data_IF_028001278621
#
_entry.id   IF_028001278621
#
_cell.length_a   1.000
_cell.length_b   1.000
_cell.length_c   1.000
_cell.angle_alpha   90.00
_cell.angle_beta   90.00
_cell.angle_gamma   90.00
#
_symmetry.space_group_name_H-M   'P 1'
#
loop_
_entity.id
_entity.type
_entity.pdbx_description
1 polymer ?
#
# COMPACT_ATOMS: atom_id res chain seq x y z
N UNK A 1 -38.73 -31.12 14.42
CA UNK A 1 -37.74 -31.13 15.84
C UNK A 1 -37.11 -30.26 16.61
N UNK A 2 -37.61 -29.80 17.72
CA UNK A 2 -37.15 -28.55 18.50
C UNK A 2 -35.79 -29.23 18.74
N UNK A 3 -34.44 -28.67 18.66
CA UNK A 3 -33.25 -28.84 19.02
C UNK A 3 -33.19 -27.90 20.52
N UNK A 4 -33.35 -28.01 21.94
CA UNK A 4 -33.36 -27.23 22.74
C UNK A 4 -31.95 -27.16 23.10
N UNK A 5 -31.22 -25.71 23.52
CA UNK A 5 -30.08 -25.58 23.97
C UNK A 5 -30.19 -25.83 25.60
N UNK A 6 -28.96 -25.77 26.55
CA UNK A 6 -29.08 -25.92 27.78
C UNK A 6 -30.12 -24.95 28.81
N UNK A 7 -30.14 -23.57 28.28
CA UNK A 7 -31.13 -22.82 28.79
C UNK A 7 -32.74 -22.72 28.34
N UNK A 8 -32.20 -23.28 27.09
CA UNK A 8 -34.22 -23.61 27.25
C UNK A 8 -34.42 -24.75 27.59
N UNK A 9 -34.21 -25.77 27.53
CA UNK A 9 -34.41 -26.95 28.39
C UNK A 9 -34.35 -26.79 29.53
N UNK A 10 -33.70 -25.90 30.58
CA UNK A 10 -34.05 -25.63 31.84
C UNK A 10 -35.68 -24.11 31.83
N UNK A 11 -35.36 -23.83 30.69
CA UNK A 11 -36.79 -23.23 30.76
C UNK A 11 -38.04 -24.07 30.67
N UNK A 12 -38.01 -24.84 30.07
CA UNK A 12 -38.96 -25.59 29.21
C UNK A 12 -39.33 -26.17 30.89
N UNK A 13 -38.58 -27.11 31.28
CA UNK A 13 -38.19 -27.61 32.69
C UNK A 13 -39.44 -26.75 34.10
N UNK A 14 -38.44 -25.75 33.97
CA UNK A 14 -39.03 -24.89 34.93
C UNK A 14 -40.73 -24.50 34.45
N UNK A 15 -40.83 -24.20 33.14
CA UNK A 15 -42.54 -23.71 33.29
C UNK A 15 -43.39 -25.20 33.39
N UNK A 16 -43.14 -26.06 32.65
CA UNK A 16 -43.71 -27.55 32.68
C UNK A 16 -44.36 -27.58 34.96
N UNK A 17 -43.55 -27.47 35.43
CA UNK A 17 -43.37 -27.55 37.05
C UNK A 17 -44.02 -26.50 37.16
N UNK A 18 -44.34 -25.45 36.83
CA UNK A 18 -45.53 -24.26 37.03
C UNK A 18 -46.83 -24.60 36.54
N UNK A 19 -46.93 -24.87 35.38
CA UNK A 19 -48.18 -26.07 35.22
C UNK A 19 -48.91 -27.24 35.75
N UNK A 20 -47.53 -27.68 36.23
CA UNK A 20 -48.04 -29.09 37.86
C UNK A 20 -48.52 -28.62 38.48
N UNK A 21 -48.31 -27.53 39.09
CA UNK A 21 -48.46 -26.26 40.53
C UNK A 21 -47.23 -26.97 41.45
N UNK A 22 -46.39 -27.68 40.59
CA UNK A 22 -45.33 -28.21 41.79
C UNK A 22 -44.25 -27.17 41.85
N UNK A 23 -44.03 -26.00 41.52
CA UNK A 23 -43.41 -24.50 42.09
C UNK A 23 -44.23 -23.63 42.08
N UNK A 24 -44.02 -22.49 42.79
CA UNK A 24 -44.54 -21.41 42.73
C UNK A 24 -44.27 -20.74 41.46
N UNK A 25 -44.66 -19.39 41.03
CA UNK A 25 -44.28 -18.73 40.22
C UNK A 25 -43.23 -17.39 40.48
N UNK A 26 -43.01 -17.42 41.83
CA UNK A 26 -41.65 -16.92 42.56
C UNK A 26 -40.47 -17.55 42.70
N UNK A 27 -40.76 -18.71 42.48
CA UNK A 27 -39.31 -19.84 42.69
C UNK A 27 -38.87 -20.06 41.83
N UNK A 28 -40.38 -19.74 40.27
CA UNK A 28 -39.35 -20.01 38.80
C UNK A 28 -38.90 -18.29 38.24
N UNK A 29 -39.36 -17.30 38.55
CA UNK A 29 -38.94 -16.02 39.04
C UNK A 29 -36.95 -16.29 38.92
N UNK A 30 -36.76 -16.69 40.01
CA UNK A 30 -35.84 -16.95 41.02
C UNK A 30 -34.98 -17.40 39.89
N UNK A 31 -35.35 -18.76 39.73
CA UNK A 31 -34.63 -20.47 38.88
C UNK A 31 -34.16 -19.84 37.65
N UNK A 32 -35.24 -19.13 36.75
CA UNK A 32 -34.97 -18.58 35.61
C UNK A 32 -34.33 -17.44 35.24
N UNK A 33 -33.94 -16.57 35.94
CA UNK A 33 -34.00 -14.93 36.42
C UNK A 33 -34.52 -14.34 35.77
N UNK A 34 -35.53 -14.36 35.39
CA UNK A 34 -36.78 -13.63 34.83
C UNK A 34 -37.59 -12.92 35.52
N UNK A 35 -38.35 -11.85 35.15
CA UNK A 35 -39.44 -11.48 35.76
C UNK A 35 -40.84 -11.95 35.97
N UNK A 36 -41.81 -11.90 36.94
CA UNK A 36 -42.93 -12.12 36.83
C UNK A 36 -43.81 -12.18 35.95
N UNK A 37 -43.91 -11.58 34.92
CA UNK A 37 -44.77 -10.97 33.81
C UNK A 37 -44.41 -12.03 32.79
N UNK A 38 -43.08 -12.07 32.74
CA UNK A 38 -42.09 -13.03 31.77
C UNK A 38 -42.35 -14.87 31.96
N UNK A 39 -42.31 -14.81 33.00
CA UNK A 39 -42.38 -16.66 33.60
C UNK A 39 -44.13 -16.64 33.61
N UNK A 40 -45.11 -15.75 33.75
CA UNK A 40 -46.83 -15.83 33.41
C UNK A 40 -47.14 -15.78 31.90
N UNK A 41 -46.45 -15.11 30.86
CA UNK A 41 -46.34 -15.22 29.65
C UNK A 41 -45.66 -16.29 29.49
N UNK A 42 -44.79 -17.10 29.63
CA UNK A 42 -44.19 -18.24 29.40
C UNK A 42 -45.23 -19.35 29.54
N UNK A 43 -45.77 -19.73 31.04
CA UNK A 43 -46.89 -20.29 31.34
C UNK A 43 -47.89 -20.78 30.23
N UNK A 44 -48.59 -18.94 29.96
CA UNK A 44 -49.31 -18.93 29.43
C UNK A 44 -49.43 -19.77 28.00
N UNK A 45 -48.44 -18.94 27.45
CA UNK A 45 -47.98 -20.13 26.06
C UNK A 45 -47.38 -21.48 25.88
N UNK A 46 -47.09 -21.80 27.19
CA UNK A 46 -46.81 -23.14 27.55
C UNK A 46 -48.36 -24.00 26.90
N UNK A 47 -48.81 -23.68 28.22
CA UNK A 47 -50.59 -24.39 28.09
C UNK A 47 -51.34 -24.20 26.68
N UNK A 48 -50.96 -23.29 25.88
CA UNK A 48 -51.83 -22.81 24.76
C UNK A 48 -50.92 -23.76 23.17
N UNK A 49 -49.49 -23.57 23.18
CA UNK A 49 -48.72 -24.03 22.39
C UNK A 49 -47.92 -24.89 22.20
N UNK A 50 -48.15 -25.61 23.67
CA UNK A 50 -47.16 -26.90 24.49
C UNK A 50 -45.66 -26.58 24.30
N UNK A 51 -44.75 -26.94 23.94
CA UNK A 51 -43.47 -27.21 23.80
C UNK A 51 -42.69 -25.80 22.86
N UNK A 52 -43.60 -25.57 22.31
CA UNK A 52 -43.72 -25.00 20.79
C UNK A 52 -43.52 -22.87 21.57
N UNK A 53 -43.82 -22.95 22.72
CA UNK A 53 -43.89 -21.77 23.56
C UNK A 53 -41.78 -21.34 23.60
N UNK A 54 -41.07 -22.36 23.42
CA UNK A 54 -39.74 -22.03 23.61
C UNK A 54 -39.28 -21.00 22.28
N UNK A 55 -39.70 -21.73 21.19
CA UNK A 55 -39.51 -21.34 19.85
C UNK A 55 -39.54 -19.51 19.76
N UNK A 56 -38.56 -18.70 19.79
CA UNK A 56 -38.57 -17.53 19.34
C UNK A 56 -39.44 -17.10 18.39
N UNK A 57 -40.40 -16.54 18.38
CA UNK A 57 -41.27 -15.83 17.35
C UNK A 57 -40.40 -15.62 15.41
N UNK A 58 -39.01 -14.88 15.62
CA UNK A 58 -38.26 -14.46 14.64
C UNK A 58 -37.64 -16.00 14.28
N UNK A 59 -37.65 -16.72 15.26
CA UNK A 59 -36.81 -18.07 14.77
C UNK A 59 -37.33 -18.89 12.65
N UNK A 60 -36.11 -18.50 12.16
CA UNK A 60 -36.52 -19.26 10.62
C UNK A 60 -37.34 -17.53 9.81
N UNK A 61 -37.73 -16.52 10.26
CA UNK A 61 -38.00 -15.67 9.50
C UNK A 61 -36.48 -14.79 9.26
N UNK A 62 -37.09 -14.22 7.72
CA UNK A 62 -35.37 -13.39 7.12
C UNK A 62 -35.72 -11.93 7.30
N UNK A 63 -34.74 -11.15 7.87
CA UNK A 63 -34.93 -10.11 7.76
C UNK A 63 -34.87 -9.29 6.69
N UNK A 64 -35.78 -8.20 6.84
CA UNK A 64 -36.28 -7.61 5.79
C UNK A 64 -35.05 -6.70 4.95
N UNK A 65 -34.50 -6.08 5.70
CA UNK A 65 -33.09 -6.39 5.24
C UNK A 65 -31.85 -6.84 4.35
N UNK A 66 -32.28 -8.21 4.84
CA UNK A 66 -31.08 -9.22 3.81
C UNK A 66 -30.76 -8.94 2.53
N UNK A 67 -29.25 -8.79 2.80
CA UNK A 67 -28.98 -8.82 1.07
C UNK A 67 -29.91 -10.02 0.23
N UNK A 68 -30.21 -9.80 -1.34
CA UNK A 68 -30.39 -10.76 -1.85
C UNK A 68 -29.10 -11.95 -2.39
N UNK A 69 -29.47 -13.15 -1.94
CA UNK A 69 -28.66 -13.98 -2.24
C UNK A 69 -28.15 -14.42 -3.59
N UNK A 70 -28.88 -13.80 -4.64
CA UNK A 70 -28.22 -13.38 -6.40
C UNK A 70 -26.87 -12.85 -5.65
N UNK A 71 -27.54 -11.67 -5.62
CA UNK A 71 -26.36 -10.59 -5.13
C UNK A 71 -24.99 -11.04 -4.65
N UNK A 72 -25.14 -11.86 -3.71
CA UNK A 72 -24.08 -12.41 -2.81
C UNK A 72 -23.15 -13.42 -4.01
N UNK A 73 -24.34 -14.23 -4.76
CA UNK A 73 -23.46 -14.79 -5.45
C UNK A 73 -22.71 -14.12 -6.89
N UNK A 74 -23.54 -13.41 -7.73
CA UNK A 74 -22.71 -12.23 -8.14
C UNK A 74 -21.16 -11.89 -7.50
N UNK A 75 -21.55 -11.18 -7.00
CA UNK A 75 -20.16 -11.08 -6.12
C UNK A 75 -19.00 -11.89 -5.87
N UNK A 76 -19.56 -13.34 -4.95
CA UNK A 76 -18.77 -14.16 -5.29
C UNK A 76 -18.15 -14.75 -6.80
N UNK A 77 -18.53 -14.71 -7.50
CA UNK A 77 -18.13 -14.88 -9.30
C UNK A 77 -17.21 -13.47 -9.89
N UNK A 78 -17.41 -12.54 -9.36
CA UNK A 78 -16.79 -11.56 -9.15
C UNK A 78 -15.54 -11.48 -8.88
N UNK A 79 -15.17 -11.92 -7.56
CA UNK A 79 -14.18 -11.79 -6.84
C UNK A 79 -13.60 -13.26 -7.32
N UNK A 80 -13.66 -14.55 -7.61
CA UNK A 80 -13.29 -15.52 -8.94
C UNK A 80 -12.72 -15.00 -9.61
N UNK A 81 -13.48 -14.36 -10.55
CA UNK A 81 -13.21 -14.67 -11.75
C UNK A 81 -12.62 -13.14 -12.05
N UNK A 82 -12.50 -12.14 -11.68
CA UNK A 82 -11.73 -10.55 -12.08
C UNK A 82 -11.33 -10.24 -10.95
N UNK A 83 -11.75 -9.98 -9.74
CA UNK A 83 -10.78 -9.31 -8.49
C UNK A 83 -10.12 -10.42 -7.62
N UNK A 84 -9.70 -11.43 -7.89
CA UNK A 84 -9.16 -12.41 -7.49
C UNK A 84 -7.54 -11.90 -6.41
N UNK A 85 -7.33 -10.86 -6.65
CA UNK A 85 -5.97 -10.47 -6.22
C UNK A 85 -6.40 -9.59 -5.06
N UNK A 86 -7.26 -8.52 -5.44
CA UNK A 86 -7.42 -7.62 -4.51
C UNK A 86 -7.97 -7.82 -3.09
N UNK A 87 -7.43 -6.76 -2.19
CA UNK A 87 -7.80 -6.62 -0.50
C UNK A 87 -9.08 -6.04 -0.64
N UNK A 88 -10.04 -6.41 0.41
CA UNK A 88 -11.74 -5.96 0.72
C UNK A 88 -11.72 -4.66 0.15
N UNK A 89 -10.54 -3.62 0.62
CA UNK A 89 -10.72 -2.36 0.79
C UNK A 89 -11.13 -2.07 -0.85
N UNK A 90 -10.16 -2.36 -1.64
CA UNK A 90 -9.85 -2.25 -2.82
C UNK A 90 -11.24 -2.95 -4.15
N UNK A 91 -11.57 -3.80 -3.31
CA UNK A 91 -12.18 -4.82 -3.98
C UNK A 91 -13.93 -3.82 -3.91
N UNK A 92 -14.01 -3.15 -2.59
CA UNK A 92 -15.21 -2.57 -2.39
C UNK A 92 -15.37 -1.62 -2.89
N UNK A 93 -14.05 -0.64 -3.45
CA UNK A 93 -14.22 0.76 -4.46
C UNK A 93 -14.33 -0.08 -5.89
N UNK A 94 -13.90 -0.68 -6.57
CA UNK A 94 -13.96 -1.36 -7.41
C UNK A 94 -15.14 -2.26 -7.91
N UNK A 95 -15.94 -2.78 -7.19
CA UNK A 95 -17.69 -3.03 -6.88
C UNK A 95 -18.14 -1.70 -7.27
N UNK A 96 -18.05 -1.08 -6.39
CA UNK A 96 -19.00 0.25 -6.46
C UNK A 96 -18.65 1.12 -7.89
N UNK A 97 -17.34 1.01 -8.49
CA UNK A 97 -16.88 2.09 -9.49
C UNK A 97 -17.18 1.43 -10.60
N UNK A 98 -17.31 0.06 -10.74
CA UNK A 98 -16.73 -0.53 -12.27
C UNK A 98 -18.31 -1.34 -11.94
N UNK A 99 -18.88 -1.82 -11.04
CA UNK A 99 -20.21 -2.64 -11.05
C UNK A 99 -21.61 -2.03 -10.71
N UNK A 100 -21.02 -1.08 -10.52
CA UNK A 100 -22.55 -0.08 -9.35
C UNK A 100 -22.69 -1.05 -8.43
N UNK A 101 -22.11 -2.17 -7.79
CA UNK A 101 -22.23 -2.97 -6.48
C UNK A 101 -21.98 -2.16 -5.13
N UNK A 102 -22.69 -1.39 -4.40
CA UNK A 102 -22.56 -0.67 -2.69
C UNK A 102 -22.98 -2.29 -2.03
N UNK A 103 -21.99 -2.26 -1.28
CA UNK A 103 -22.27 -3.40 -0.41
C UNK A 103 -21.10 -2.95 0.73
N UNK A 104 -21.82 -2.84 2.15
CA UNK A 104 -20.53 -2.57 3.34
C UNK A 104 -19.89 -3.45 3.63
N UNK A 105 -18.72 -2.89 3.99
CA UNK A 105 -17.23 -3.76 4.05
C UNK A 105 -17.44 -5.12 5.18
N UNK A 106 -17.92 -5.00 5.97
CA UNK A 106 -18.45 -5.81 6.36
C UNK A 106 -19.23 -7.06 6.05
N UNK A 107 -19.96 -7.04 5.26
CA UNK A 107 -20.80 -8.22 4.49
C UNK A 107 -19.84 -8.84 3.45
N UNK A 108 -19.35 -7.84 2.99
CA UNK A 108 -18.25 -8.31 1.57
C UNK A 108 -16.57 -9.10 2.11
N UNK A 109 -16.93 -8.79 3.86
CA UNK A 109 -15.92 -9.58 4.48
C UNK A 109 -16.18 -11.00 4.50
N UNK A 110 -17.43 -11.22 4.94
CA UNK A 110 -18.03 -12.53 5.71
C UNK A 110 -18.34 -13.33 3.79
N UNK A 111 -18.98 -12.38 2.62
CA UNK A 111 -19.06 -13.33 1.48
C UNK A 111 -17.55 -13.71 0.92
N UNK A 112 -16.49 -12.95 0.76
CA UNK A 112 -15.01 -13.48 0.80
C UNK A 112 -14.67 -14.50 1.63
N UNK A 113 -14.89 -14.52 2.66
CA UNK A 113 -14.63 -15.28 4.09
C UNK A 113 -14.97 -16.84 3.40
N UNK A 114 -16.52 -16.93 2.78
CA UNK A 114 -16.88 -18.18 2.79
C UNK A 114 -16.35 -19.05 1.56
N UNK A 115 -15.82 -18.23 0.79
CA UNK A 115 -14.92 -18.22 -0.54
C UNK A 115 -13.73 -18.50 -0.32
N UNK A 116 -13.55 -18.77 0.50
CA UNK A 116 -11.82 -18.65 1.24
C UNK A 116 -10.76 -17.57 0.38
N UNK A 117 -11.32 -16.72 0.26
CA UNK A 117 -11.13 -15.28 -0.48
C UNK A 117 -9.80 -14.49 0.71
N UNK A 118 -10.46 -14.65 1.70
CA UNK A 118 -9.58 -13.93 2.93
C UNK A 118 -9.26 -15.16 4.08
N UNK A 119 -8.17 -14.87 4.62
CA UNK A 119 -7.73 -15.96 5.28
C UNK A 119 -8.32 -14.78 6.64
N UNK A 120 -8.76 -15.59 7.76
CA UNK A 120 -8.40 -15.02 9.53
C UNK A 120 -6.98 -14.95 9.50
N UNK A 121 -6.65 -13.20 9.76
CA UNK A 121 -5.35 -12.84 9.94
C UNK A 121 -5.32 -13.52 11.84
N UNK A 122 -4.39 -14.07 11.96
CA UNK A 122 -3.78 -14.67 13.16
C UNK A 122 -2.97 -13.47 13.90
N UNK A 123 -3.87 -12.91 15.24
CA UNK A 123 -3.28 -11.95 15.55
C UNK A 123 -1.50 -11.79 16.03
N UNK A 124 -1.07 -11.30 15.94
CA UNK A 124 0.56 -11.16 16.20
C UNK A 124 0.64 -9.75 17.38
N UNK A 125 1.57 -10.21 17.71
CA UNK A 125 2.00 -9.67 18.99
C UNK A 125 2.75 -8.46 18.38
N UNK A 126 2.51 -7.28 18.19
CA UNK A 126 3.16 -6.09 17.80
C UNK A 126 4.37 -5.40 18.92
N UNK A 127 5.57 -5.76 18.45
CA UNK A 127 6.63 -5.04 18.77
C UNK A 127 6.14 -3.68 18.87
N UNK A 128 6.50 -2.97 19.69
CA UNK A 128 6.39 -1.25 20.07
C UNK A 128 7.29 -0.50 19.41
N UNK A 129 7.33 0.02 17.92
CA UNK A 129 8.19 0.62 17.59
C UNK A 129 7.82 2.29 17.72
N UNK A 130 9.33 2.85 17.92
CA UNK A 130 8.58 4.75 18.52
C UNK A 130 8.92 4.99 16.68
N UNK A 131 7.67 5.55 16.46
CA UNK A 131 7.86 5.79 15.00
C UNK A 131 8.78 7.61 14.89
N UNK A 132 9.63 7.52 13.79
CA UNK A 132 10.02 8.66 13.83
C UNK A 132 9.03 9.97 13.30
N UNK A 133 9.26 11.13 13.83
CA UNK A 133 8.53 12.31 13.38
C UNK A 133 8.48 12.44 11.88
N UNK A 134 7.25 13.35 11.10
CA UNK A 134 7.76 13.99 9.80
C UNK A 134 8.30 15.00 9.59
N UNK A 135 8.61 15.73 8.68
CA UNK A 135 9.44 16.57 8.29
C UNK A 135 8.37 17.56 8.41
N UNK A 136 8.71 18.93 9.05
CA UNK A 136 7.62 19.93 8.92
C UNK A 136 7.46 20.58 8.01
N UNK A 137 8.14 20.23 6.95
CA UNK A 137 7.55 21.51 4.82
C UNK A 137 8.40 20.36 4.23
N UNK A 138 7.54 20.44 3.51
CA UNK A 138 7.68 20.12 1.73
C UNK A 138 9.15 19.99 1.36
N UNK A 139 9.45 19.19 0.82
CA UNK A 139 11.26 19.58 0.39
C UNK A 139 12.32 19.73 1.21
N UNK A 140 12.50 19.28 2.65
CA UNK A 140 12.80 19.41 3.50
C UNK A 140 13.97 17.91 3.26
N UNK A 141 13.12 16.67 3.10
CA UNK A 141 13.64 15.53 3.12
C UNK A 141 12.28 14.59 2.76
N UNK A 142 13.43 13.80 1.09
CA UNK A 142 12.71 12.93 0.58
C UNK A 142 13.28 11.42 0.77
N UNK A 143 12.59 10.66 0.67
CA UNK A 143 13.31 8.99 0.64
C UNK A 143 13.09 8.83 -0.59
N UNK A 144 14.06 8.07 -0.98
CA UNK A 144 14.61 7.33 -2.41
C UNK A 144 14.75 5.54 -2.13
N UNK A 145 13.60 4.95 -2.97
CA UNK A 145 14.20 3.59 -2.77
C UNK A 145 14.02 2.80 -4.44
N UNK A 146 14.50 1.72 -4.43
CA UNK A 146 14.00 0.82 -5.20
C UNK A 146 13.32 -0.48 -4.91
N UNK A 147 12.21 -0.88 -5.39
CA UNK A 147 11.62 -1.94 -5.57
C UNK A 147 11.35 -3.00 -6.81
N UNK A 148 12.34 -4.05 -6.30
CA UNK A 148 11.69 -4.77 -7.79
C UNK A 148 10.77 -6.20 -7.08
N UNK A 149 9.88 -6.23 -8.47
CA UNK A 149 9.31 -6.86 -8.44
C UNK A 149 8.57 -6.98 -9.58
N UNK A 150 7.38 -8.75 -9.55
CA UNK A 150 6.26 -8.71 -10.96
C UNK A 150 5.26 -7.48 -10.86
N UNK A 151 5.70 -6.50 -11.26
CA UNK A 151 4.78 -5.24 -11.77
C UNK A 151 3.60 -5.23 -12.35
N UNK A 152 4.36 -6.12 -13.75
CA UNK A 152 3.33 -5.95 -14.76
C UNK A 152 3.69 -7.35 -15.42
N UNK A 153 3.00 -8.36 -16.11
CA UNK A 153 3.40 -9.62 -16.75
C UNK A 153 4.30 -10.41 -15.87
N UNK A 154 4.83 -11.41 -16.48
CA UNK A 154 5.93 -12.30 -16.05
C UNK A 154 6.94 -11.68 -15.69
N UNK A 155 7.98 -10.79 -16.25
CA UNK A 155 9.16 -10.49 -15.72
C UNK A 155 8.92 -9.52 -14.74
N UNK A 156 10.48 -9.67 -13.67
CA UNK A 156 10.66 -8.50 -12.72
C UNK A 156 11.07 -7.13 -13.64
N UNK A 157 10.40 -6.58 -12.73
CA UNK A 157 11.09 -4.39 -13.17
C UNK A 157 11.10 -4.35 -12.04
N UNK A 158 11.96 -2.67 -11.93
CA UNK A 158 11.95 -2.13 -10.63
C UNK A 158 11.50 -0.81 -10.41
N UNK A 159 10.47 -0.21 -9.73
CA UNK A 159 9.93 1.13 -9.30
C UNK A 159 11.27 1.72 -8.32
N UNK A 160 11.35 2.43 -8.94
CA UNK A 160 12.09 3.79 -8.65
C UNK A 160 11.32 4.83 -8.18
N UNK A 161 11.08 5.41 -7.18
CA UNK A 161 10.29 6.44 -6.09
C UNK A 161 11.30 6.69 -5.08
N UNK A 162 10.74 7.85 -5.26
CA UNK A 162 10.66 9.20 -3.59
C UNK A 162 9.56 9.60 -3.51
N UNK A 163 9.73 9.82 -2.22
CA UNK A 163 8.82 10.10 -1.18
C UNK A 163 9.13 11.06 -0.40
N UNK A 164 8.49 12.26 -0.70
CA UNK A 164 8.10 13.44 0.54
C UNK A 164 7.71 12.76 1.58
N UNK A 165 8.97 13.14 3.01
CA UNK A 165 8.82 12.47 4.26
C UNK A 165 7.44 13.77 5.02
N UNK A 166 6.82 15.05 4.75
CA UNK A 166 6.21 15.69 5.11
C UNK A 166 4.62 15.62 4.99
N UNK A 167 5.12 15.07 3.66
CA UNK A 167 3.10 15.43 3.25
C UNK A 167 3.02 13.61 2.36
N UNK A 168 4.29 13.10 2.45
CA UNK A 168 3.75 11.45 1.22
C UNK A 168 3.63 11.95 0.16
N UNK A 169 3.22 12.95 -0.47
CA UNK A 169 3.57 13.14 -2.12
C UNK A 169 4.87 12.16 -2.49
N UNK A 170 4.48 11.71 -3.73
CA UNK A 170 4.96 10.36 -4.42
C UNK A 170 5.29 11.00 -5.53
N UNK A 171 6.36 10.66 -6.09
CA UNK A 171 7.48 10.52 -7.59
C UNK A 171 7.77 9.19 -7.55
N UNK A 172 7.39 8.55 -8.89
CA UNK A 172 7.95 6.92 -8.99
C UNK A 172 7.93 6.52 -10.60
N UNK A 173 8.86 6.02 -11.19
CA UNK A 173 9.51 5.59 -12.18
C UNK A 173 9.41 3.96 -12.37
N UNK A 174 8.63 3.12 -12.99
CA UNK A 174 9.13 1.41 -13.65
C UNK A 174 10.41 1.85 -14.67
N UNK A 175 11.25 0.32 -14.32
CA UNK A 175 13.02 0.74 -15.25
C UNK A 175 12.85 -0.86 -15.28
N UNK A 176 14.01 -1.06 -15.72
CA UNK A 176 14.03 -2.89 -15.91
C UNK A 176 14.76 -3.01 -14.48
N UNK A 177 15.47 -2.48 -14.35
CA UNK A 177 16.22 -2.47 -12.43
C UNK A 177 16.72 -1.80 -12.29
N UNK A 178 16.91 -1.44 -11.01
CA UNK A 178 17.82 -0.52 -9.85
C UNK A 178 19.02 0.14 -10.64
N UNK A 179 19.00 0.94 -10.99
CA UNK A 179 20.49 1.70 -11.74
C UNK A 179 20.49 2.87 -11.33
N UNK A 180 21.93 3.56 -11.52
CA UNK A 180 22.15 5.13 -10.91
C UNK A 180 21.71 5.74 -11.94
N UNK A 181 21.46 5.60 -13.12
CA UNK A 181 20.81 6.45 -14.26
C UNK A 181 19.44 6.34 -13.64
N UNK A 182 19.10 5.25 -13.55
CA UNK A 182 17.38 5.52 -13.03
C UNK A 182 17.11 5.96 -11.27
N UNK A 183 17.24 5.69 -10.94
CA UNK A 183 17.55 7.25 -9.64
C UNK A 183 17.90 8.70 -10.17
N UNK A 184 18.81 8.69 -10.61
CA UNK A 184 19.12 9.93 -11.35
C UNK A 184 17.93 10.40 -12.04
N UNK A 185 17.50 9.84 -12.89
CA UNK A 185 16.28 10.36 -13.93
C UNK A 185 14.60 10.04 -12.70
N UNK A 186 14.61 9.54 -11.62
CA UNK A 186 13.87 9.89 -10.98
C UNK A 186 13.90 11.49 -9.95
N UNK A 187 15.31 11.66 -10.08
CA UNK A 187 15.26 12.62 -9.40
C UNK A 187 15.42 13.77 -9.96
N UNK A 188 15.85 14.17 -11.05
CA UNK A 188 15.86 14.43 -12.26
C UNK A 188 14.16 15.29 -12.20
N UNK A 189 13.42 14.58 -12.26
CA UNK A 189 11.64 14.58 -12.81
C UNK A 189 11.21 15.24 -11.52
N UNK A 190 11.81 15.01 -10.31
CA UNK A 190 11.06 15.65 -9.00
C UNK A 190 12.04 17.38 -8.99
N UNK A 191 13.31 17.23 -9.47
CA UNK A 191 13.74 18.92 -8.96
C UNK A 191 13.32 19.87 -10.69
N UNK A 192 13.34 19.30 -11.88
CA UNK A 192 12.25 19.74 -12.89
C UNK A 192 11.03 20.28 -11.97
N UNK A 193 10.13 19.40 -11.48
CA UNK A 193 8.63 19.85 -10.96
C UNK A 193 8.55 20.83 -10.04
N UNK A 194 9.22 20.24 -8.99
CA UNK A 194 9.35 21.21 -7.63
C UNK A 194 10.05 21.99 -7.09
N UNK A 195 11.43 21.69 -7.64
CA UNK A 195 12.84 22.18 -7.14
C UNK A 195 13.62 21.78 -6.72
N UNK A 196 14.98 22.04 -6.13
CA UNK A 196 15.83 21.46 -5.70
C UNK A 196 15.32 20.90 -4.27
N UNK A 197 15.32 20.02 -3.41
CA UNK A 197 14.89 19.39 -1.84
C UNK A 197 16.23 19.76 -1.27
N UNK A 198 16.17 19.82 -0.18
CA UNK A 198 17.59 19.64 1.00
C UNK A 198 18.04 18.19 0.92
N UNK A 199 17.46 17.58 1.28
CA UNK A 199 17.63 16.18 1.80
C UNK A 199 17.78 15.08 1.16
N UNK A 200 18.30 14.27 0.76
CA UNK A 200 17.99 12.63 0.30
C UNK A 200 18.22 11.37 1.31
N UNK A 201 17.62 10.84 1.40
CA UNK A 201 17.63 9.98 2.88
C UNK A 201 17.25 8.44 1.84
N UNK A 202 18.20 7.67 2.55
CA UNK A 202 18.78 6.70 1.51
C UNK A 202 18.89 5.32 2.19
N UNK A 203 19.05 3.98 1.72
CA UNK A 203 19.45 3.32 2.26
C UNK A 203 21.34 3.17 1.98
N UNK A 204 21.41 2.31 2.34
CA UNK A 204 23.28 1.84 2.35
C UNK A 204 23.78 1.15 0.88
N UNK A 205 22.75 1.11 -0.27
CA UNK A 205 22.83 0.22 -1.38
C UNK A 205 24.28 1.03 -2.38
N UNK A 206 25.01 0.44 -2.98
CA UNK A 206 26.39 0.73 -3.53
C UNK A 206 25.95 1.71 -4.38
N UNK A 207 24.90 1.97 -4.97
CA UNK A 207 24.40 3.08 -5.67
C UNK A 207 24.58 4.55 -4.81
N UNK A 208 24.58 4.71 -3.65
CA UNK A 208 24.50 6.03 -3.07
C UNK A 208 25.68 6.20 -2.32
N UNK A 209 26.71 5.38 -2.60
CA UNK A 209 27.94 5.06 -2.15
C UNK A 209 27.90 4.82 -0.39
N UNK A 210 27.39 3.62 0.03
CA UNK A 210 27.53 3.41 1.54
C UNK A 210 28.80 3.46 1.69
N UNK A 211 28.94 3.24 3.18
CA UNK A 211 30.12 2.97 4.24
C UNK A 211 31.57 2.32 3.71
N UNK A 212 31.14 1.08 2.59
CA UNK A 212 32.17 0.46 2.47
C UNK A 212 33.24 0.73 0.98
N UNK A 213 32.68 1.49 0.61
CA UNK A 213 33.15 2.40 -1.10
C UNK A 213 34.06 3.42 -0.73
N UNK A 214 34.80 3.39 -0.95
CA UNK A 214 36.22 4.31 -0.49
C UNK A 214 35.92 5.47 -1.99
N UNK A 215 34.89 5.12 -2.80
CA UNK A 215 35.04 6.39 -4.05
C UNK A 215 33.38 6.89 -3.89
N UNK A 216 33.67 7.87 -4.62
CA UNK A 216 32.39 8.91 -4.55
C UNK A 216 31.47 8.20 -5.35
N UNK A 217 30.49 8.22 -5.28
CA UNK A 217 29.22 7.35 -6.36
C UNK A 217 29.06 8.86 -6.76
N UNK A 218 28.27 8.39 -8.29
CA UNK A 218 27.50 8.88 -9.22
C UNK A 218 26.52 9.77 -8.70
N UNK A 219 26.22 8.92 -7.86
CA UNK A 219 24.44 9.90 -6.93
C UNK A 219 24.86 10.85 -5.79
N UNK A 220 26.20 10.64 -5.31
CA UNK A 220 26.65 11.38 -4.13
C UNK A 220 27.34 12.69 -4.90
N UNK A 221 27.87 12.81 -6.21
CA UNK A 221 27.97 13.73 -7.35
C UNK A 221 27.16 14.77 -7.50
N UNK A 222 26.12 14.02 -8.04
CA UNK A 222 24.76 14.77 -8.47
C UNK A 222 24.30 15.68 -7.45
N UNK A 223 24.13 14.79 -6.01
CA UNK A 223 23.59 15.68 -5.20
C UNK A 223 24.29 16.55 -4.55
N UNK A 224 25.61 16.28 -4.46
CA UNK A 224 26.94 17.94 -4.68
C UNK A 224 26.36 18.73 -5.00
N UNK A 225 26.79 18.57 -6.32
CA UNK A 225 26.66 19.96 -7.14
C UNK A 225 25.05 20.37 -7.34
N UNK A 226 24.08 20.12 -6.43
CA UNK A 226 22.59 20.18 -6.66
C UNK A 226 22.80 20.98 -5.43
N UNK A 227 23.58 20.55 -4.38
CA UNK A 227 23.47 21.10 -2.72
C UNK A 227 22.46 20.21 -2.12
N UNK A 228 22.00 19.02 -2.71
CA UNK A 228 21.49 18.30 -1.44
C UNK A 228 22.31 17.35 -0.56
N UNK A 229 21.85 17.43 0.36
CA UNK A 229 22.57 16.30 1.44
C UNK A 229 22.03 15.11 1.56
N UNK A 230 22.92 13.98 1.18
CA UNK A 230 22.35 12.72 1.65
C UNK A 230 22.66 12.27 2.81
N UNK A 231 21.70 11.64 3.54
CA UNK A 231 21.88 10.44 5.17
C UNK A 231 21.19 9.54 4.47
N UNK A 232 21.93 8.04 4.78
CA UNK A 232 22.09 7.18 5.04
C UNK A 232 21.23 6.37 6.40
N UNK A 233 20.03 6.09 6.23
CA UNK A 233 19.58 4.98 7.13
C UNK A 233 20.03 4.33 7.79
N UNK A 234 19.98 4.04 9.30
CA UNK A 234 20.86 3.59 10.60
C UNK A 234 20.59 2.36 10.16
N UNK A 235 19.20 1.76 10.05
CA UNK A 235 18.67 0.47 9.78
C UNK A 235 17.08 0.70 8.56
N UNK A 236 16.63 -0.36 8.23
CA UNK A 236 15.83 -0.75 7.34
C UNK A 236 14.75 0.05 7.72
N UNK A 237 14.25 -0.02 9.18
CA UNK A 237 13.02 0.62 9.69
C UNK A 237 13.08 2.38 9.70
N UNK A 238 14.11 2.74 9.76
CA UNK A 238 14.45 3.98 9.18
C UNK A 238 13.43 4.31 7.79
N UNK A 239 13.76 3.77 6.63
CA UNK A 239 12.93 3.82 6.04
C UNK A 239 11.58 3.89 5.65
N UNK A 240 10.77 3.64 6.96
CA UNK A 240 9.55 3.43 6.88
C UNK A 240 8.05 3.28 6.17
N UNK A 241 8.49 4.91 5.80
CA UNK A 241 7.41 5.73 4.85
C UNK A 241 7.67 5.21 3.34
N UNK A 242 8.67 4.83 2.82
CA UNK A 242 8.81 4.31 1.52
C UNK A 242 8.58 3.13 1.44
N UNK A 243 8.63 2.21 2.50
CA UNK A 243 8.50 0.49 2.62
C UNK A 243 7.05 0.62 2.52
N UNK A 244 6.38 1.37 3.50
CA UNK A 244 4.57 1.47 3.51
C UNK A 244 4.47 1.68 1.82
N UNK A 245 4.91 3.02 1.10
CA UNK A 245 4.51 3.24 0.06
C UNK A 245 4.71 1.90 -1.04
N UNK A 246 6.07 1.19 -1.09
CA UNK A 246 5.71 0.25 -1.86
C UNK A 246 4.96 -0.73 -1.36
N UNK A 247 4.51 -1.07 -0.13
CA UNK A 247 3.61 -2.25 0.47
C UNK A 247 1.96 -1.76 -0.40
N UNK A 248 1.87 -0.35 -0.27
CA UNK A 248 0.79 -0.06 -1.00
C UNK A 248 0.54 -0.15 -2.45
N UNK A 249 1.46 0.49 -3.19
CA UNK A 249 1.61 -0.41 -4.45
C UNK A 249 1.65 -0.80 -4.41
N UNK A 250 2.48 -1.91 -4.41
CA UNK A 250 2.29 -3.52 -4.79
C UNK A 250 0.79 -4.35 -4.37
N UNK A 251 0.41 -4.02 -3.18
CA UNK A 251 -1.36 -4.46 -2.78
C UNK A 251 -2.51 -3.87 -3.90
N UNK A 252 -2.16 -2.61 -4.86
CA UNK A 252 -3.10 -1.56 -5.43
C UNK A 252 -2.37 -1.70 -6.59
N UNK A 253 -1.57 -1.47 -7.18
CA UNK A 253 -0.79 -0.90 -8.50
C UNK A 253 -0.98 -1.96 -9.20
N UNK A 254 -0.63 -3.35 -9.05
CA UNK A 254 -0.21 -4.27 -9.40
C UNK A 254 -1.55 -4.95 -10.11
N UNK A 255 -2.55 -5.40 -9.29
CA UNK A 255 -3.95 -5.76 -9.78
C UNK A 255 -4.87 -4.64 -10.43
N UNK A 256 -4.44 -3.10 -10.52
CA UNK A 256 -4.74 -2.27 -11.13
C UNK A 256 -4.48 -1.69 -12.73
N UNK A 257 -3.32 -2.38 -13.21
CA UNK A 257 -2.55 -2.74 -13.88
C UNK A 257 -2.74 -3.94 -14.85
N UNK A 258 -3.18 -5.01 -14.31
CA UNK A 258 -3.75 -6.06 -14.44
C UNK A 258 -5.28 -6.06 -15.17
N UNK A 259 -5.81 -5.07 -14.95
CA UNK A 259 -7.32 -4.82 -14.98
C UNK A 259 -7.36 -3.81 -16.16
N UNK A 260 -6.14 -3.02 -16.30
CA UNK A 260 -6.40 -2.45 -17.74
C UNK A 260 -5.91 -3.05 -18.48
N UNK A 261 -5.12 -4.33 -18.44
CA UNK A 261 -4.79 -4.86 -19.26
C UNK A 261 -3.00 -4.43 -19.82
N UNK A 262 -2.34 -3.71 -18.91
CA UNK A 262 -1.21 -3.19 -18.95
C UNK A 262 0.29 -3.88 -18.84
N UNK A 263 0.61 -4.81 -19.91
CA UNK A 263 1.65 -5.56 -19.28
C UNK A 263 3.14 -5.08 -20.34
N UNK A 264 3.11 -3.94 -20.11
CA UNK A 264 4.55 -3.16 -20.32
C UNK A 264 4.89 -1.92 -20.08
N UNK A 265 5.99 -1.63 -19.62
CA UNK A 265 6.91 -0.68 -18.24
C UNK A 265 6.16 0.81 -19.08
N UNK A 266 6.01 1.03 -21.19
CA UNK A 266 5.69 2.42 -20.77
C UNK A 266 4.41 2.77 -20.61
N UNK A 267 2.89 1.68 -20.86
CA UNK A 267 1.89 1.76 -20.35
C UNK A 267 1.74 1.65 -18.66
N UNK A 268 2.70 1.04 -17.96
CA UNK A 268 2.82 1.24 -16.84
C UNK A 268 3.10 2.34 -16.32
N UNK A 269 3.93 3.47 -16.98
CA UNK A 269 4.45 4.39 -16.35
C UNK A 269 3.97 5.57 -16.58
N UNK A 270 2.81 5.59 -18.05
CA UNK A 270 2.01 6.24 -18.26
C UNK A 270 0.55 6.93 -17.28
N UNK A 271 0.17 5.17 -17.06
CA UNK A 271 -0.96 5.01 -16.00
C UNK A 271 -0.68 5.24 -14.76
N UNK A 272 0.86 4.95 -14.30
CA UNK A 272 1.16 5.28 -12.92
C UNK A 272 1.15 6.98 -12.61
N UNK A 273 1.54 7.34 -13.68
CA UNK A 273 1.71 9.19 -13.71
C UNK A 273 0.45 9.74 -13.84
N UNK A 274 -0.46 9.43 -14.77
CA UNK A 274 -1.93 10.16 -14.90
C UNK A 274 -2.88 9.45 -14.79
N UNK A 275 -3.14 8.57 -13.80
CA UNK A 275 -4.21 8.13 -13.22
C UNK A 275 -3.83 7.94 -12.19
N UNK A 276 -2.99 6.32 -11.64
CA UNK A 276 -2.72 5.76 -10.59
C UNK A 276 -2.36 7.44 -9.08
N UNK A 277 -1.53 8.24 -9.82
CA UNK A 277 -1.00 9.33 -8.63
C UNK A 277 -1.67 10.21 -8.25
N UNK A 278 -2.56 10.66 -9.54
CA UNK A 278 -3.15 12.05 -8.79
C UNK A 278 -4.66 11.23 -8.81
N UNK A 279 -5.26 10.12 -9.28
CA UNK A 279 -6.47 9.86 -8.73
C UNK A 279 -6.76 8.78 -7.49
N UNK A 280 -5.77 8.25 -7.17
CA UNK A 280 -5.66 7.30 -5.96
C UNK A 280 -4.30 7.82 -4.60
N UNK A 281 -3.46 7.81 -5.05
CA UNK A 281 -2.61 8.52 -4.32
C UNK A 281 -2.39 9.38 -3.68
N UNK A 282 -2.62 11.05 -4.59
CA UNK A 282 -2.55 11.93 -3.85
C UNK A 282 -4.13 12.55 -3.41
N UNK A 283 -5.34 11.51 -3.17
CA UNK A 283 -6.55 11.78 -2.78
C UNK A 283 -7.02 11.08 -1.46
N UNK A 284 -5.96 10.14 -1.41
CA UNK A 284 -6.13 9.66 -0.57
C UNK A 284 -4.82 9.32 0.35
N UNK A 285 -3.50 9.64 0.01
CA UNK A 285 -2.11 8.92 1.01
C UNK A 285 -1.65 10.23 1.28
N UNK A 286 -1.86 11.27 0.46
CA UNK A 286 -0.95 12.47 0.66
C UNK A 286 -1.26 13.38 1.53
N UNK A 287 -1.01 13.82 2.85
CA UNK A 287 -1.33 14.59 4.29
C UNK A 287 -1.35 15.92 4.13
N UNK A 288 -1.74 16.66 4.70
CA UNK A 288 -1.55 18.46 5.07
C UNK A 288 0.13 18.49 5.93
N UNK A 289 1.31 18.73 5.32
CA UNK A 289 2.50 19.25 6.06
C UNK A 289 2.06 19.76 7.48
N UNK A 290 3.03 19.96 8.47
CA UNK A 290 3.31 20.87 9.69
C UNK A 290 2.98 22.28 9.29
N UNK A 291 3.96 22.81 8.18
CA UNK A 291 3.69 23.61 7.85
C UNK A 291 3.60 24.25 6.16
N UNK A 292 2.69 25.58 5.84
CA UNK A 292 2.20 25.48 4.65
C UNK A 292 2.79 26.18 3.79
N UNK A 293 4.69 26.30 3.98
CA UNK A 293 5.50 26.83 3.44
C UNK A 293 6.37 25.43 2.69
N UNK A 294 6.62 25.76 1.20
CA UNK A 294 7.99 24.74 0.80
C UNK A 294 9.23 24.68 0.95
N UNK A 295 10.47 23.94 1.49
CA UNK A 295 11.48 24.06 1.19
C UNK A 295 12.12 23.57 -0.09
N UNK A 296 11.44 23.43 -1.17
CA UNK A 296 11.93 23.39 -2.44
C UNK A 296 12.46 24.81 -3.08
N UNK A 297 13.90 24.66 -2.96
CA UNK A 297 14.68 25.56 -3.62
C UNK A 297 14.53 26.05 -5.63
N UNK A 298 13.75 27.11 -6.15
CA UNK A 298 14.13 26.86 -7.45
C UNK A 298 15.72 26.86 -8.34
N UNK A 299 15.54 25.83 -9.22
CA UNK A 299 16.60 25.73 -10.22
C UNK A 299 16.55 27.01 -10.78
N UNK A 300 18.35 27.20 -10.19
CA UNK A 300 19.30 28.17 -11.46
C UNK A 300 18.72 28.45 -12.60
N UNK A 301 18.87 29.05 -13.37
CA UNK A 301 18.96 29.41 -14.45
C UNK A 301 20.57 28.79 -15.25
N UNK A 302 21.26 28.60 -14.82
CA UNK A 302 22.24 28.43 -14.99
C UNK A 302 22.76 26.88 -14.41
N UNK A 303 21.82 26.19 -13.98
CA UNK A 303 21.78 24.58 -13.58
C UNK A 303 21.89 23.38 -14.67
N UNK A 304 22.65 22.90 -15.27
CA UNK A 304 22.36 21.80 -16.26
C UNK A 304 22.17 20.73 -15.74
N UNK A 305 21.07 20.29 -15.81
CA UNK A 305 20.13 19.25 -14.93
C UNK A 305 20.90 17.97 -15.72
N UNK A 306 20.99 18.23 -17.23
CA UNK A 306 21.05 17.44 -18.01
C UNK A 306 22.91 16.71 -17.85
N UNK A 307 24.04 18.11 -17.83
CA UNK A 307 24.90 17.42 -17.33
C UNK A 307 25.08 17.00 -15.65
N UNK A 308 24.08 17.50 -14.77
CA UNK A 308 24.02 17.04 -13.30
C UNK A 308 23.66 15.18 -13.42
N UNK A 309 22.69 14.83 -13.82
CA UNK A 309 21.96 14.08 -14.01
C UNK A 309 22.25 12.89 -14.47
N UNK A 310 23.48 12.85 -14.93
CA UNK A 310 23.93 11.82 -16.10
C UNK A 310 25.22 11.13 -15.31
N UNK A 311 26.00 9.75 -16.11
CA UNK A 311 27.07 9.08 -14.91
C UNK A 311 28.16 9.66 -15.94
N UNK A 312 29.16 10.47 -14.97
CA UNK A 312 30.17 11.07 -15.72
C UNK A 312 31.61 9.83 -15.65
N UNK A 313 31.90 9.44 -16.60
CA UNK A 313 33.08 8.78 -16.70
C UNK A 313 34.30 9.43 -17.25
N UNK A 314 35.22 9.51 -16.45
CA UNK A 314 36.54 9.75 -17.16
C UNK A 314 37.47 8.83 -17.67
N UNK A 315 38.30 9.21 -18.88
CA UNK A 315 39.15 8.60 -19.64
C UNK A 315 40.27 9.13 -19.84
N UNK A 316 41.49 8.31 -19.80
CA UNK A 316 42.62 8.66 -20.15
C UNK A 316 43.25 8.65 -21.41
N UNK A 317 43.51 9.61 -22.10
CA UNK A 317 44.02 9.81 -23.26
C UNK A 317 45.15 9.27 -23.58
N UNK A 318 45.26 8.09 -24.85
CA UNK A 318 46.60 7.40 -25.19
C UNK A 318 46.96 8.52 -26.26
N UNK A 319 48.51 8.01 -26.22
CA UNK A 319 49.24 9.02 -26.64
C UNK A 319 49.11 9.26 -28.51
N UNK A 320 48.21 8.16 -28.85
CA UNK A 320 47.66 8.11 -30.59
C UNK A 320 46.31 9.30 -30.22
N UNK A 321 46.07 9.87 -29.19
CA UNK A 321 44.97 10.86 -28.97
C UNK A 321 43.58 9.87 -29.13
N UNK A 322 43.41 8.59 -28.74
CA UNK A 322 42.51 7.76 -28.71
C UNK A 322 41.95 7.20 -27.19
N UNK A 323 41.04 7.28 -26.95
CA UNK A 323 40.38 6.49 -25.65
C UNK A 323 39.39 5.27 -26.10
N UNK A 324 39.73 4.54 -24.94
CA UNK A 324 38.44 3.00 -24.58
C UNK A 324 37.02 3.27 -24.10
N UNK A 325 36.37 3.45 -24.79
CA UNK A 325 34.73 3.59 -24.00
C UNK A 325 33.65 2.49 -24.05
N UNK A 326 33.62 1.19 -23.48
CA UNK A 326 32.24 0.08 -23.69
C UNK A 326 32.76 -0.59 -24.81
N UNK A 327 33.87 -0.72 -24.98
CA UNK A 327 34.81 -1.57 -25.56
C UNK A 327 35.02 -1.41 -27.64
N UNK A 328 34.67 0.09 -27.49
CA UNK A 328 34.77 0.99 -28.55
C UNK A 328 36.14 1.70 -28.43
N UNK A 329 37.06 1.77 -29.30
CA UNK A 329 37.77 2.99 -29.44
C UNK A 329 37.79 4.47 -30.33
N UNK A 330 37.68 5.19 -29.30
CA UNK A 330 37.06 7.13 -30.07
C UNK A 330 38.37 7.62 -30.34
N UNK A 331 38.75 8.07 -31.06
CA UNK A 331 39.91 8.65 -31.79
C UNK A 331 38.85 10.82 -31.06
N UNK A 332 40.22 11.67 -30.77
CA UNK A 332 39.96 12.55 -30.62
C UNK A 332 40.51 13.42 -31.83
N UNK A 333 40.08 14.20 -32.75
CA UNK A 333 40.16 15.02 -33.40
C UNK A 333 40.57 16.54 -32.66
N UNK A 334 41.78 17.16 -32.28
CA UNK A 334 42.10 18.20 -31.42
C UNK A 334 42.54 19.59 -32.38
N UNK A 335 41.78 20.53 -32.30
CA UNK A 335 42.68 21.60 -33.22
C UNK A 335 43.93 22.35 -32.65
N UNK A 336 44.19 21.79 -31.31
CA UNK A 336 45.04 22.37 -30.57
C UNK A 336 46.55 22.02 -31.13
N UNK A 337 47.30 22.72 -31.06
CA UNK A 337 48.75 22.54 -31.34
C UNK A 337 49.56 21.69 -30.40
N UNK A 338 49.35 21.77 -29.56
CA UNK A 338 49.80 20.39 -28.22
C UNK A 338 49.14 19.69 -27.97
N UNK A 339 50.18 18.41 -27.96
CA UNK A 339 49.63 17.10 -27.81
C UNK A 339 48.98 16.96 -26.44
N UNK A 340 47.26 16.55 -26.23
CA UNK A 340 46.43 15.85 -25.51
C UNK A 340 46.64 14.74 -24.95
N UNK A 341 47.60 14.08 -25.04
CA UNK A 341 47.99 12.48 -24.55
C UNK A 341 48.17 12.74 -23.08
N UNK A 342 47.51 11.73 -22.56
CA UNK A 342 47.66 11.47 -20.95
C UNK A 342 46.88 12.37 -20.14
N UNK A 343 45.91 13.15 -21.07
CA UNK A 343 45.01 13.63 -19.60
C UNK A 343 44.04 12.96 -19.80
N UNK A 344 42.80 13.47 -18.88
CA UNK A 344 41.61 12.84 -18.91
C UNK A 344 40.74 13.76 -19.76
N UNK A 345 39.57 13.09 -19.73
CA UNK A 345 38.38 13.66 -20.95
C UNK A 345 37.48 12.69 -20.19
N UNK A 346 36.24 13.58 -19.90
CA UNK A 346 34.67 12.90 -19.85
C UNK A 346 33.78 12.56 -20.67
#
# INVERSE_FOLDING_TARGET
MIVLNSKAQLTVDVIAKVAERKITIANATKLLNKSRRTVERYLQRYRSQGLQFIVHGNTGSEPVNKTPDSLKQQVQSLIREKYYDLNLLHLAKMLETHEHIVVKRETLRKWAHDIHHVKRAKRRRSRVHKRRERMDAPGLMLQMDGSTHRWFGDKKSCLIAMIDDANSDIHAEFFPSETTEGCMKVMRSVVEKYGVFKTLYVGRAGIFGGPKRCNFSQMQRACEELGIEIIFASSPQGKGRIERAFDTLQDRLIPELRLSNITDMTGANSYLQHVFIPQFWRKNLVVKARTPDTEYTPVSRHTNLDDICTTKVYRKIRNDHTFSYRGKLYFIDSPLKHSIANQKIE
#
